data_IF_389849532737
#
_entry.id   IF_389849532737
#
_cell.length_a   1.000
_cell.length_b   1.000
_cell.length_c   1.000
_cell.angle_alpha   90.00
_cell.angle_beta   90.00
_cell.angle_gamma   90.00
#
_symmetry.space_group_name_H-M   'P 1'
#
loop_
_entity.id
_entity.type
_entity.pdbx_description
1 polymer ?
#
# COMPACT_ATOMS: atom_id res chain seq x y z
N UNK A 1 -34.02 -27.48 -6.80
CA UNK A 1 -32.75 -27.47 -6.14
C UNK A 1 -32.42 -29.09 -6.64
N UNK A 2 -31.38 -29.14 -7.81
CA UNK A 2 -30.80 -29.88 -8.29
C UNK A 2 -30.36 -31.15 -7.55
N UNK A 3 -29.83 -32.42 -7.74
CA UNK A 3 -29.81 -33.48 -7.01
C UNK A 3 -27.58 -33.88 -6.95
N UNK A 4 -27.52 -32.67 -7.85
CA UNK A 4 -25.75 -32.69 -7.50
C UNK A 4 -25.11 -31.52 -6.61
N UNK A 5 -25.64 -31.07 -6.16
CA UNK A 5 -25.32 -30.58 -4.66
C UNK A 5 -24.97 -30.72 -3.65
N UNK A 6 -25.90 -32.21 -3.39
CA UNK A 6 -25.55 -33.52 -2.31
C UNK A 6 -24.91 -34.12 -1.82
N UNK A 7 -24.60 -34.99 -3.25
CA UNK A 7 -23.83 -35.50 -4.02
C UNK A 7 -22.16 -35.05 -3.34
N UNK A 8 -21.47 -33.87 -3.55
CA UNK A 8 -20.35 -33.21 -3.59
C UNK A 8 -19.97 -32.98 -2.18
N UNK A 9 -21.07 -32.90 -1.54
CA UNK A 9 -21.39 -32.27 0.08
C UNK A 9 -21.24 -33.64 1.33
N UNK A 10 -21.10 -34.98 0.51
CA UNK A 10 -20.81 -36.44 1.34
C UNK A 10 -19.73 -37.16 0.81
N UNK A 11 -18.88 -36.27 0.25
CA UNK A 11 -17.42 -36.86 -0.22
C UNK A 11 -16.32 -35.97 0.34
N UNK A 12 -16.70 -35.63 1.37
CA UNK A 12 -15.88 -34.35 2.09
C UNK A 12 -15.45 -35.05 3.17
N UNK A 13 -16.00 -36.05 3.84
CA UNK A 13 -16.03 -36.08 5.35
C UNK A 13 -15.31 -37.51 5.32
N UNK A 14 -14.02 -37.04 6.47
CA UNK A 14 -13.26 -37.73 6.75
C UNK A 14 -11.37 -37.47 6.60
N UNK A 15 -10.55 -36.92 7.53
CA UNK A 15 -9.47 -37.31 8.01
C UNK A 15 -8.96 -36.19 8.81
N UNK A 16 -9.14 -36.47 9.99
CA UNK A 16 -8.27 -35.62 11.08
C UNK A 16 -6.80 -36.08 11.25
N UNK A 17 -6.35 -35.43 11.04
CA UNK A 17 -4.67 -35.62 10.82
C UNK A 17 -4.12 -34.39 11.12
N UNK A 18 -3.83 -33.50 12.41
CA UNK A 18 -3.19 -32.72 12.82
C UNK A 18 -1.33 -32.45 12.07
N UNK A 19 -1.33 -32.14 11.36
CA UNK A 19 -0.36 -31.83 9.92
C UNK A 19 -0.01 -30.45 10.03
N UNK A 20 1.23 -30.34 10.62
CA UNK A 20 1.61 -28.76 10.56
C UNK A 20 2.07 -28.23 8.70
N UNK A 21 1.08 -27.45 8.87
CA UNK A 21 1.56 -27.18 7.32
C UNK A 21 2.26 -25.79 7.11
N UNK A 22 3.32 -26.44 6.56
CA UNK A 22 4.62 -25.65 6.44
C UNK A 22 3.97 -24.35 5.52
N UNK A 23 4.79 -22.88 5.87
CA UNK A 23 4.32 -22.04 5.48
C UNK A 23 4.74 -22.18 3.58
N UNK A 24 5.90 -22.82 3.43
CA UNK A 24 6.07 -22.60 1.76
C UNK A 24 4.55 -23.62 0.89
N UNK A 25 3.78 -24.01 1.77
CA UNK A 25 2.76 -24.76 0.98
C UNK A 25 1.54 -23.65 0.47
N UNK A 26 1.85 -22.09 0.15
CA UNK A 26 1.08 -20.69 -0.52
C UNK A 26 1.84 -20.67 -1.63
N UNK A 27 2.75 -20.69 -2.12
CA UNK A 27 3.19 -20.56 -3.40
C UNK A 27 3.38 -21.79 -3.92
N UNK A 28 3.05 -21.64 -5.12
CA UNK A 28 2.62 -22.46 -6.16
C UNK A 28 4.42 -23.09 -6.64
N UNK A 29 3.74 -24.62 -7.10
CA UNK A 29 4.59 -24.72 -8.08
C UNK A 29 4.49 -25.46 -9.59
N UNK A 30 2.92 -24.67 -9.16
CA UNK A 30 2.29 -24.01 -11.07
C UNK A 30 3.36 -23.01 -11.44
N UNK A 31 3.80 -23.69 -12.98
CA UNK A 31 4.75 -22.57 -13.66
C UNK A 31 4.09 -21.51 -13.42
N UNK A 32 5.00 -20.93 -12.55
CA UNK A 32 5.01 -19.02 -12.73
C UNK A 32 4.99 -18.75 -14.25
N UNK A 33 4.28 -18.22 -15.57
CA UNK A 33 4.69 -17.83 -16.45
C UNK A 33 6.14 -17.34 -16.24
N UNK A 34 7.06 -18.23 -16.95
CA UNK A 34 8.48 -17.79 -16.89
C UNK A 34 9.12 -17.12 -17.38
N UNK A 35 8.80 -15.67 -17.68
CA UNK A 35 9.27 -14.46 -18.81
C UNK A 35 11.02 -14.47 -18.17
N UNK A 36 11.57 -16.01 -18.58
CA UNK A 36 13.06 -16.13 -18.68
C UNK A 36 13.66 -14.83 -19.32
N UNK A 37 13.05 -13.83 -19.97
CA UNK A 37 13.46 -12.50 -20.35
C UNK A 37 13.81 -11.64 -19.31
N UNK A 38 14.96 -10.86 -18.95
CA UNK A 38 14.70 -10.25 -18.60
C UNK A 38 14.74 -8.59 -19.44
N UNK A 39 14.30 -8.86 -20.91
CA UNK A 39 13.82 -7.45 -21.44
C UNK A 39 12.51 -7.83 -22.05
N UNK A 40 11.61 -6.76 -21.91
CA UNK A 40 10.22 -6.53 -22.59
C UNK A 40 9.99 -5.59 -23.28
N UNK A 41 8.91 -5.31 -24.23
CA UNK A 41 8.59 -4.28 -24.86
C UNK A 41 7.27 -3.93 -24.85
N UNK A 42 6.50 -2.68 -24.00
CA UNK A 42 5.33 -2.60 -23.91
C UNK A 42 4.95 -2.08 -24.81
N UNK A 43 3.77 -2.43 -26.00
CA UNK A 43 3.87 -1.14 -26.98
C UNK A 43 2.42 -0.97 -27.53
N UNK A 44 1.96 -0.31 -28.15
CA UNK A 44 0.58 0.16 -28.05
C UNK A 44 -0.15 1.14 -27.01
N UNK A 45 0.30 1.22 -25.96
CA UNK A 45 0.15 1.90 -24.96
C UNK A 45 -0.25 3.61 -25.01
N UNK A 46 -1.53 3.63 -24.41
CA UNK A 46 -1.74 5.39 -23.65
C UNK A 46 -0.97 5.14 -22.47
N UNK A 47 0.60 6.45 -22.08
CA UNK A 47 1.09 6.23 -21.75
C UNK A 47 1.01 7.46 -21.01
N UNK A 48 0.74 7.26 -19.55
CA UNK A 48 0.81 8.64 -18.38
C UNK A 48 1.95 8.45 -17.39
N UNK A 49 2.71 9.39 -17.19
CA UNK A 49 3.94 8.61 -17.34
C UNK A 49 4.44 8.94 -16.17
N UNK A 50 3.55 10.60 -15.48
CA UNK A 50 4.15 10.94 -14.16
C UNK A 50 4.88 11.43 -13.72
N UNK A 51 5.70 11.97 -15.34
CA UNK A 51 7.22 12.61 -15.22
C UNK A 51 6.40 13.81 -16.55
N UNK A 52 6.67 15.19 -15.84
CA UNK A 52 6.76 17.00 -16.78
C UNK A 52 7.31 16.77 -18.01
N UNK A 53 8.63 15.89 -17.67
CA UNK A 53 9.70 16.08 -18.88
C UNK A 53 9.39 15.38 -19.82
N UNK A 54 9.05 14.11 -19.62
CA UNK A 54 8.44 13.21 -20.43
C UNK A 54 7.47 12.65 -21.31
N UNK A 55 6.64 13.97 -20.40
CA UNK A 55 5.25 14.04 -20.90
C UNK A 55 4.37 12.47 -20.79
N UNK A 56 3.01 12.73 -21.38
CA UNK A 56 1.84 11.45 -22.15
C UNK A 56 1.97 11.48 -23.29
N UNK A 57 1.25 10.04 -23.51
CA UNK A 57 1.75 9.69 -24.95
C UNK A 57 0.27 8.98 -25.28
N UNK A 58 -0.13 9.66 -26.39
CA UNK A 58 -1.82 8.60 -26.67
C UNK A 58 -1.80 7.08 -27.54
N UNK A 59 -0.54 6.97 -27.99
CA UNK A 59 0.16 5.84 -28.26
C UNK A 59 1.79 5.82 -27.98
N UNK A 60 1.86 4.64 -27.59
CA UNK A 60 3.09 4.73 -27.43
C UNK A 60 3.60 3.31 -26.71
N UNK A 61 5.64 3.25 -26.50
CA UNK A 61 5.81 2.01 -26.27
C UNK A 61 6.77 2.43 -25.10
N UNK A 62 7.41 1.53 -23.83
CA UNK A 62 7.70 1.75 -23.17
C UNK A 62 9.07 -0.07 -23.18
N UNK A 63 10.22 0.34 -23.29
CA UNK A 63 11.11 -0.74 -23.26
C UNK A 63 11.63 -0.92 -21.56
N UNK A 64 11.50 -2.04 -21.32
CA UNK A 64 12.38 -2.78 -19.89
C UNK A 64 13.48 -3.51 -20.57
N UNK A 65 14.51 -3.39 -19.87
CA UNK A 65 15.44 -3.53 -19.51
C UNK A 65 16.26 -3.93 -17.91
N UNK A 66 16.49 -5.16 -17.86
CA UNK A 66 16.81 -5.50 -16.90
C UNK A 66 16.41 -4.82 -15.26
N UNK A 67 15.00 -4.82 -15.26
CA UNK A 67 13.91 -4.38 -13.92
C UNK A 67 14.09 -3.17 -14.21
N UNK A 68 14.58 -1.86 -15.02
CA UNK A 68 14.53 -1.17 -15.08
C UNK A 68 14.09 -0.11 -16.98
N UNK A 69 13.40 0.68 -16.44
CA UNK A 69 12.62 1.32 -18.28
C UNK A 69 14.22 2.03 -18.57
N UNK A 70 14.07 1.27 -19.83
CA UNK A 70 15.35 1.94 -20.83
C UNK A 70 14.76 3.12 -21.76
N UNK A 71 13.57 3.12 -22.27
CA UNK A 71 12.74 3.58 -22.79
C UNK A 71 11.69 4.15 -23.11
N UNK A 72 11.02 5.10 -23.17
CA UNK A 72 9.15 5.34 -23.36
C UNK A 72 9.44 6.56 -24.68
N UNK A 73 8.65 6.10 -25.05
CA UNK A 73 8.07 7.03 -26.33
C UNK A 73 7.39 6.31 -27.80
N UNK A 74 6.86 7.50 -28.63
CA UNK A 74 5.75 6.67 -29.97
C UNK A 74 6.40 5.77 -30.62
N UNK A 75 7.89 5.72 -30.97
CA UNK A 75 8.69 5.30 -32.04
C UNK A 75 9.86 4.28 -30.82
N UNK A 76 9.76 3.60 -30.89
CA UNK A 76 11.50 2.49 -30.06
C UNK A 76 11.35 1.71 -30.79
N UNK A 77 12.73 1.65 -31.17
CA UNK A 77 12.89 0.66 -31.81
C UNK A 77 12.91 -0.58 -31.23
N UNK A 78 12.63 -1.90 -32.09
CA UNK A 78 12.27 -3.06 -30.95
C UNK A 78 13.43 -4.34 -31.33
N UNK A 79 14.00 -4.02 -30.31
CA UNK A 79 15.22 -4.99 -30.61
C UNK A 79 14.72 -6.44 -31.23
N UNK A 80 15.53 -7.87 -31.70
CA UNK A 80 15.59 -8.61 -32.09
C UNK A 80 15.31 -9.59 -30.69
N UNK A 81 13.89 -11.03 -31.07
CA UNK A 81 14.19 -11.55 -29.87
C UNK A 81 13.87 -11.09 -28.55
N UNK A 82 12.93 -10.32 -28.34
CA UNK A 82 12.38 -10.06 -27.08
C UNK A 82 10.95 -10.34 -27.30
N UNK A 83 10.41 -10.37 -25.92
CA UNK A 83 8.94 -10.24 -25.26
C UNK A 83 8.72 -9.46 -25.77
N UNK A 84 7.17 -8.97 -26.58
CA UNK A 84 6.50 -8.25 -26.80
C UNK A 84 5.00 -8.43 -25.83
N UNK A 85 4.94 -7.19 -24.96
CA UNK A 85 3.34 -7.23 -24.43
C UNK A 85 2.62 -6.08 -25.30
N UNK A 86 1.15 -6.96 -26.21
CA UNK A 86 0.74 -5.51 -26.98
C UNK A 86 -0.89 -5.30 -25.81
N UNK A 87 -0.44 -3.88 -25.59
CA UNK A 87 -1.65 -3.01 -24.32
C UNK A 87 -2.45 -2.46 -25.54
N UNK A 88 -3.08 -3.06 -26.71
CA UNK A 88 -4.21 -2.98 -27.19
C UNK A 88 -4.86 -1.73 -27.03
N UNK A 89 -4.22 -0.23 -26.93
CA UNK A 89 -4.93 1.24 -26.56
C UNK A 89 -5.43 0.86 -25.33
N UNK A 90 -4.36 0.10 -24.22
CA UNK A 90 -4.57 -0.02 -22.78
C UNK A 90 -4.06 1.49 -21.92
N UNK A 91 -3.73 1.53 -20.81
CA UNK A 91 -3.59 2.97 -20.36
C UNK A 91 -2.37 2.16 -19.29
N UNK A 92 -0.95 2.52 -19.73
CA UNK A 92 -0.17 2.10 -18.73
C UNK A 92 0.31 3.63 -17.71
N UNK A 93 0.59 3.10 -16.42
CA UNK A 93 0.83 4.11 -15.31
C UNK A 93 2.00 3.71 -14.60
N UNK A 94 2.38 4.17 -14.09
CA UNK A 94 4.05 3.99 -12.90
C UNK A 94 2.93 3.17 -11.80
N UNK A 95 3.35 2.02 -11.28
CA UNK A 95 2.87 1.50 -10.02
C UNK A 95 2.47 2.38 -9.38
N UNK A 96 0.90 1.86 -8.37
CA UNK A 96 0.86 2.28 -7.24
C UNK A 96 1.31 2.14 -6.28
N UNK A 97 1.41 3.42 -5.09
CA UNK A 97 2.42 3.55 -3.91
C UNK A 97 1.24 3.46 -2.83
N UNK A 98 1.00 2.72 -2.08
CA UNK A 98 0.40 2.60 -0.60
C UNK A 98 1.05 3.47 0.44
N UNK A 99 0.51 4.53 0.51
CA UNK A 99 1.38 5.59 1.58
C UNK A 99 1.52 4.71 3.70
N UNK A 100 0.59 4.37 3.81
CA UNK A 100 -0.16 3.63 4.94
C UNK A 100 -1.20 2.81 4.90
N UNK A 101 -0.52 1.50 5.34
CA UNK A 101 -1.36 0.48 6.00
C UNK A 101 -0.95 -0.29 6.66
N UNK A 102 -2.40 -0.94 7.72
CA UNK A 102 -1.78 -1.61 8.76
C UNK A 102 -2.04 -3.11 8.73
N UNK A 103 -0.64 -4.01 7.41
CA UNK A 103 -1.17 -5.19 6.61
C UNK A 103 -1.39 -6.45 7.97
N UNK A 104 -1.10 -6.44 9.31
CA UNK A 104 -1.98 -7.46 9.71
C UNK A 104 -3.18 -7.27 10.29
N UNK A 105 -3.70 -6.60 10.11
CA UNK A 105 -5.25 -6.27 10.10
C UNK A 105 -5.76 -6.81 9.14
N UNK A 106 -5.41 -6.97 7.84
CA UNK A 106 -5.95 -7.59 6.47
C UNK A 106 -6.75 -9.13 7.18
N UNK A 107 -6.62 -10.07 7.87
CA UNK A 107 -7.54 -10.85 8.10
C UNK A 107 -8.83 -10.36 8.84
N UNK A 108 -9.13 -9.43 9.13
CA UNK A 108 -9.94 -8.73 10.51
C UNK A 108 -11.13 -8.00 9.81
N UNK A 109 -11.25 -8.28 8.53
CA UNK A 109 -12.07 -7.70 7.73
C UNK A 109 -13.07 -7.48 7.74
N UNK A 110 -14.13 -6.70 8.50
CA UNK A 110 -15.64 -6.63 9.39
C UNK A 110 -15.78 -7.13 10.05
N UNK A 111 -14.43 -6.74 11.41
CA UNK A 111 -14.48 -7.04 12.74
C UNK A 111 -15.21 -6.29 13.65
N UNK A 112 -15.27 -5.25 13.17
CA UNK A 112 -16.33 -4.21 14.48
C UNK A 112 -17.66 -4.30 13.73
N UNK A 113 -18.43 -4.45 15.10
CA UNK A 113 -19.61 -4.28 15.15
C UNK A 113 -20.73 -2.95 15.99
N UNK A 114 -21.88 -3.57 15.60
CA UNK A 114 -22.31 -2.36 15.73
C UNK A 114 -22.96 -0.99 17.34
N UNK A 115 -22.36 -1.51 18.00
CA UNK A 115 -21.99 -1.50 19.70
C UNK A 115 -20.43 -0.37 19.70
N UNK A 116 -20.13 0.13 20.81
CA UNK A 116 -19.45 0.62 21.29
C UNK A 116 -17.99 -0.23 21.80
N UNK A 117 -18.41 -1.59 22.55
CA UNK A 117 -17.72 -2.54 22.29
C UNK A 117 -17.38 -3.45 21.88
N UNK A 118 -17.78 -3.41 20.34
CA UNK A 118 -17.34 -4.02 19.11
C UNK A 118 -16.53 -2.85 17.96
N UNK A 119 -16.36 -1.69 18.53
CA UNK A 119 -15.85 -0.77 18.01
C UNK A 119 -14.14 -1.33 17.29
N UNK A 120 -13.66 -0.66 16.15
CA UNK A 120 -12.20 -0.75 15.51
C UNK A 120 -11.17 -1.07 16.68
N UNK A 121 -10.92 0.07 17.45
CA UNK A 121 -10.12 -0.29 18.59
C UNK A 121 -10.18 -1.43 19.60
N UNK A 122 -11.21 -1.23 20.17
CA UNK A 122 -11.55 -2.78 20.80
C UNK A 122 -10.84 -4.02 20.38
N UNK A 123 -12.05 -4.08 18.95
CA UNK A 123 -11.68 -5.15 18.60
C UNK A 123 -10.11 -5.63 17.49
N UNK A 124 -9.52 -4.62 17.19
CA UNK A 124 -7.93 -4.89 17.02
C UNK A 124 -7.24 -5.21 18.14
N UNK A 125 -7.45 -4.79 19.70
CA UNK A 125 -6.63 -5.07 20.78
C UNK A 125 -7.35 -6.24 21.03
N UNK A 126 -8.36 -6.87 21.04
CA UNK A 126 -8.53 -8.02 21.31
C UNK A 126 -7.75 -9.54 20.69
N UNK A 127 -7.88 -8.95 19.24
CA UNK A 127 -6.97 -10.03 17.83
C UNK A 127 -5.28 -10.07 18.21
N UNK A 128 -5.34 -8.67 18.17
CA UNK A 128 -3.84 -8.18 18.53
C UNK A 128 -2.83 -9.56 19.17
N UNK A 129 -3.43 -9.70 20.60
CA UNK A 129 -2.86 -11.07 21.25
C UNK A 129 -3.40 -12.33 20.95
N UNK A 130 -3.65 -12.36 19.79
CA UNK A 130 -3.82 -13.46 18.95
C UNK A 130 -2.62 -14.13 18.04
N UNK A 131 -2.02 -13.40 18.01
CA UNK A 131 -1.57 -12.91 16.51
C UNK A 131 0.01 -13.53 16.73
N UNK A 132 0.46 -14.65 16.18
CA UNK A 132 1.95 -15.27 16.08
C UNK A 132 2.81 -14.15 15.13
N UNK A 133 4.13 -14.43 15.30
CA UNK A 133 4.90 -13.88 13.69
C UNK A 133 4.11 -14.72 12.22
N UNK A 134 3.69 -16.37 12.48
CA UNK A 134 3.53 -16.35 11.52
C UNK A 134 2.61 -16.08 10.85
N UNK A 135 1.03 -14.96 11.83
CA UNK A 135 -0.10 -14.72 11.48
C UNK A 135 -0.08 -13.37 10.63
N UNK A 136 1.25 -12.71 11.60
CA UNK A 136 1.66 -11.43 10.87
C UNK A 136 2.07 -11.52 9.26
N UNK A 137 2.66 -12.91 8.95
CA UNK A 137 3.24 -13.55 7.84
C UNK A 137 2.26 -13.79 6.89
N UNK A 138 1.08 -14.00 7.35
CA UNK A 138 -0.15 -14.73 6.83
C UNK A 138 -0.79 -13.47 6.48
N UNK A 139 -1.10 -12.39 7.01
CA UNK A 139 -2.01 -11.37 6.90
C UNK A 139 -1.46 -10.64 6.08
N UNK A 140 0.07 -9.95 6.03
CA UNK A 140 1.01 -9.26 5.42
C UNK A 140 1.27 -9.73 4.10
N UNK A 141 0.70 -11.18 3.77
CA UNK A 141 0.91 -11.99 2.44
C UNK A 141 -0.44 -12.22 1.96
N UNK A 142 -1.80 -11.96 2.64
CA UNK A 142 -3.00 -12.01 2.25
C UNK A 142 -3.26 -10.54 1.69
N UNK A 143 -2.83 -9.86 2.45
CA UNK A 143 -3.01 -8.21 2.11
C UNK A 143 -1.98 -7.99 0.91
N UNK A 144 -0.67 -8.33 0.28
CA UNK A 144 -0.19 -8.23 -0.66
C UNK A 144 -0.67 -8.52 -1.83
N UNK A 145 -1.45 -9.66 -1.70
CA UNK A 145 -2.28 -10.01 -2.89
C UNK A 145 -2.99 -9.39 -3.37
N UNK A 146 -3.97 -8.93 -2.14
CA UNK A 146 -4.89 -7.94 -2.95
C UNK A 146 -4.08 -6.64 -3.59
N UNK A 147 -3.32 -6.37 -2.93
CA UNK A 147 -2.70 -5.23 -3.34
C UNK A 147 -2.14 -5.32 -4.69
N UNK A 148 -1.77 -6.33 -4.89
CA UNK A 148 -1.31 -6.24 -6.03
C UNK A 148 -2.17 -6.57 -7.64
N UNK A 149 -3.24 -7.24 -7.04
CA UNK A 149 -4.65 -7.58 -7.88
C UNK A 149 -5.13 -6.07 -7.73
N UNK A 150 -5.41 -4.87 -7.13
CA UNK A 150 -5.36 -3.09 -7.25
C UNK A 150 -4.06 -3.09 -7.90
N UNK A 151 -2.95 -2.90 -8.42
CA UNK A 151 -1.84 -2.37 -8.98
C UNK A 151 -1.37 -1.68 -7.77
N UNK A 152 -1.33 -1.74 -6.85
CA UNK A 152 -0.11 -1.04 -6.15
C UNK A 152 1.18 -2.10 -6.19
N UNK A 153 2.17 -1.50 -6.63
CA UNK A 153 3.43 -2.08 -6.83
C UNK A 153 4.91 -1.75 -5.37
N UNK A 154 3.97 -0.79 -3.97
CA UNK A 154 5.03 -0.47 -3.22
C UNK A 154 3.76 -0.45 -2.26
N UNK A 155 4.01 -0.69 -0.81
CA UNK A 155 3.53 -0.91 0.72
C UNK A 155 4.28 -0.19 1.65
N UNK A 156 3.00 1.22 1.70
CA UNK A 156 3.66 1.12 3.19
C UNK A 156 3.40 0.61 4.21
N UNK A 157 3.94 -0.51 5.15
CA UNK A 157 3.22 -0.72 6.38
C UNK A 157 3.72 -0.11 7.76
N UNK A 158 2.48 0.10 8.47
CA UNK A 158 2.82 1.04 9.58
C UNK A 158 2.26 -0.42 10.49
N UNK A 159 3.74 -1.10 11.14
CA UNK A 159 2.97 -2.40 12.11
C UNK A 159 2.93 -1.92 13.14
N UNK A 160 1.58 -1.93 13.86
CA UNK A 160 1.43 -1.73 14.97
C UNK A 160 0.69 -2.75 16.27
N UNK A 161 1.19 -3.88 15.52
CA UNK A 161 1.32 -5.53 16.73
C UNK A 161 3.39 -5.53 16.19
N UNK A 162 3.92 -5.05 16.72
CA UNK A 162 5.41 -5.02 16.94
C UNK A 162 5.76 -5.02 18.12
N UNK A 163 4.97 -6.28 18.98
CA UNK A 163 5.82 -7.07 20.06
C UNK A 163 6.84 -7.26 20.47
N UNK A 164 7.86 -7.77 19.15
CA UNK A 164 9.07 -8.08 19.27
C UNK A 164 9.37 -8.12 17.44
N UNK A 165 10.67 -8.03 17.39
CA UNK A 165 11.52 -7.69 15.91
C UNK A 165 10.46 -8.73 15.31
N UNK A 166 10.38 -9.69 15.30
CA UNK A 166 9.97 -10.99 14.63
C UNK A 166 8.62 -10.76 14.04
N UNK A 167 8.08 -9.93 14.59
CA UNK A 167 6.87 -9.12 14.15
C UNK A 167 7.07 -8.80 13.25
N UNK A 168 7.93 -8.10 12.82
CA UNK A 168 8.27 -6.77 11.99
C UNK A 168 8.80 -7.69 11.14
N UNK A 169 9.73 -8.39 11.44
CA UNK A 169 10.34 -9.30 10.03
C UNK A 169 9.31 -10.36 9.56
N UNK A 170 8.40 -10.42 9.81
CA UNK A 170 7.18 -11.06 8.99
C UNK A 170 6.56 -10.03 7.91
N UNK A 171 6.38 -8.82 8.16
CA UNK A 171 5.74 -8.02 6.80
C UNK A 171 7.20 -8.29 6.06
N UNK A 172 8.66 -7.78 6.41
CA UNK A 172 10.02 -7.58 5.29
C UNK A 172 9.63 -9.22 4.48
N UNK A 173 9.27 -10.09 5.32
CA UNK A 173 9.17 -11.64 4.89
C UNK A 173 8.07 -12.34 3.30
N UNK A 174 7.38 -11.50 3.95
CA UNK A 174 5.58 -11.31 3.27
C UNK A 174 6.20 -10.59 1.74
N UNK A 175 6.44 -9.34 2.11
CA UNK A 175 7.30 -8.36 0.89
C UNK A 175 8.11 -8.97 -0.04
N UNK A 176 9.37 -9.63 0.61
CA UNK A 176 10.26 -10.21 -0.35
C UNK A 176 9.98 -11.36 -0.43
N UNK A 177 9.09 -12.11 -0.35
CA UNK A 177 8.87 -13.64 -0.93
C UNK A 177 7.56 -13.28 -2.26
N UNK A 178 6.26 -12.31 -1.66
CA UNK A 178 5.76 -12.00 -2.80
C UNK A 178 6.03 -10.85 -4.31
N UNK A 179 7.61 -10.59 -4.06
CA UNK A 179 8.20 -9.52 -4.96
C UNK A 179 7.87 -7.90 -4.68
N UNK A 180 7.17 -8.03 -3.70
CA UNK A 180 6.95 -5.90 -3.92
C UNK A 180 8.01 -4.95 -3.04
N UNK A 181 7.70 -4.46 -3.96
CA UNK A 181 8.57 -3.24 -2.71
C UNK A 181 7.43 -3.00 -1.85
N UNK A 182 8.48 -1.80 -0.53
CA UNK A 182 7.77 -1.82 0.81
C UNK A 182 8.81 -0.92 1.54
N UNK A 183 7.91 -0.15 2.52
CA UNK A 183 8.22 0.42 3.58
C UNK A 183 8.24 -0.14 4.91
N UNK A 184 8.58 -0.55 5.99
CA UNK A 184 7.90 -0.95 7.28
C UNK A 184 8.58 -0.19 8.03
N UNK A 185 7.66 0.61 9.16
CA UNK A 185 7.03 1.54 10.10
C UNK A 185 7.78 0.37 10.96
N UNK A 186 8.55 0.19 12.03
CA UNK A 186 8.62 -0.27 12.76
C UNK A 186 7.79 -0.03 14.04
N UNK A 187 6.64 -0.03 14.80
CA UNK A 187 5.71 0.44 15.57
C UNK A 187 5.78 0.00 17.08
N UNK A 188 4.82 -0.06 17.88
CA UNK A 188 4.17 -0.62 18.71
C UNK A 188 3.38 -1.75 18.45
N UNK A 189 3.08 -2.30 20.36
CA UNK A 189 1.39 -3.60 20.15
C UNK A 189 1.02 -2.17 20.86
N UNK A 190 -0.10 -2.46 20.82
CA UNK A 190 -1.43 -1.44 21.45
C UNK A 190 -1.57 -1.40 22.64
N UNK A 191 -1.27 -2.46 23.58
CA UNK A 191 -1.11 -2.97 24.98
C UNK A 191 0.11 -2.65 25.54
N UNK A 192 1.32 -1.77 25.41
CA UNK A 192 2.59 -1.60 25.55
C UNK A 192 2.28 -0.44 26.21
N UNK A 193 2.86 -0.42 27.94
CA UNK A 193 2.96 0.11 28.72
C UNK A 193 3.41 1.55 28.63
N UNK A 194 3.41 2.46 29.08
CA UNK A 194 3.26 4.21 28.67
C UNK A 194 4.87 4.24 28.63
N UNK A 195 5.46 3.38 29.83
CA UNK A 195 6.84 3.47 30.49
C UNK A 195 7.88 2.82 29.26
N UNK A 196 7.16 1.70 28.91
CA UNK A 196 8.50 0.64 28.16
C UNK A 196 8.22 1.78 27.12
N UNK A 197 10.05 1.41 27.00
CA UNK A 197 11.16 1.99 25.98
C UNK A 197 10.32 1.16 24.49
N UNK A 198 11.09 1.96 23.45
CA UNK A 198 10.55 1.77 21.87
C UNK A 198 11.87 0.62 22.17
N UNK A 199 11.54 -0.16 21.06
CA UNK A 199 12.17 -1.57 21.31
C UNK A 199 13.46 -1.46 20.10
N UNK A 200 14.28 -0.48 20.14
CA UNK A 200 15.68 -0.18 19.34
C UNK A 200 16.25 -1.04 19.12
N UNK A 201 16.73 -2.27 20.28
CA UNK A 201 17.61 -3.63 20.22
C UNK A 201 17.09 -4.22 18.93
N UNK A 202 16.04 -4.20 19.11
CA UNK A 202 15.47 -5.43 17.87
C UNK A 202 15.44 -4.17 16.66
N UNK A 203 15.16 -3.02 16.31
CA UNK A 203 15.10 -2.47 15.55
C UNK A 203 16.32 -2.53 14.83
N UNK A 204 17.86 -2.66 15.49
CA UNK A 204 19.11 -2.79 15.24
C UNK A 204 19.58 -3.87 14.53
N UNK A 205 18.69 -4.97 15.40
CA UNK A 205 19.13 -6.35 14.82
C UNK A 205 18.48 -6.62 13.62
N UNK A 206 16.94 -6.15 13.40
CA UNK A 206 16.24 -6.19 12.09
C UNK A 206 16.93 -5.45 11.41
N UNK A 207 17.41 -4.26 11.31
CA UNK A 207 17.85 -3.53 10.36
C UNK A 207 19.20 -4.04 9.61
N UNK A 208 20.21 -4.55 10.85
CA UNK A 208 21.65 -5.35 10.48
C UNK A 208 21.05 -6.73 9.20
N UNK A 209 19.77 -7.32 9.77
CA UNK A 209 19.21 -8.27 9.00
C UNK A 209 19.02 -8.28 7.21
N UNK A 210 18.30 -6.62 7.63
CA UNK A 210 17.43 -6.46 5.96
C UNK A 210 19.20 -5.73 5.26
N UNK A 211 19.90 -5.31 6.18
CA UNK A 211 20.99 -4.44 5.31
C UNK A 211 22.06 -5.88 4.89
N UNK A 212 22.28 -7.13 5.24
CA UNK A 212 22.82 -8.33 4.80
C UNK A 212 22.42 -9.50 4.34
N UNK A 213 21.32 -9.30 3.39
CA UNK A 213 20.57 -10.23 2.63
C UNK A 213 19.81 -9.85 1.79
N UNK A 214 20.35 -9.51 0.15
CA UNK A 214 19.36 -9.20 -0.88
C UNK A 214 18.49 -9.23 -1.31
N UNK A 215 17.52 -10.41 -0.69
CA UNK A 215 16.00 -10.27 -1.21
C UNK A 215 15.29 -9.36 -0.61
N UNK A 216 15.96 -8.71 0.93
CA UNK A 216 15.13 -7.22 1.06
C UNK A 216 15.45 -6.03 0.33
N UNK A 217 16.67 -5.98 -0.33
CA UNK A 217 16.83 -4.78 -0.95
C UNK A 217 15.64 -3.80 -1.55
N UNK A 218 15.00 -4.33 -1.56
CA UNK A 218 13.38 -3.35 -1.85
C UNK A 218 12.82 -2.96 -1.19
N UNK A 219 13.23 -3.35 0.14
CA UNK A 219 12.00 -2.94 1.15
C UNK A 219 13.19 -1.99 2.43
N UNK A 220 12.65 -1.05 2.68
CA UNK A 220 13.03 -0.33 3.23
C UNK A 220 12.77 -0.18 5.32
N UNK A 221 13.07 0.24 5.97
CA UNK A 221 12.94 0.00 7.21
C UNK A 221 12.53 1.70 7.99
N UNK A 222 11.37 1.63 8.75
CA UNK A 222 11.50 3.06 8.97
C UNK A 222 11.03 3.22 10.63
N UNK A 223 10.56 4.27 11.70
CA UNK A 223 9.89 4.50 12.65
C UNK A 223 8.41 4.13 12.54
N UNK A 224 7.06 4.13 13.16
CA UNK A 224 6.43 4.38 13.63
C UNK A 224 6.91 4.80 15.05
N UNK A 225 6.35 6.02 14.87
CA UNK A 225 5.61 6.73 16.01
C UNK A 225 4.84 5.72 17.50
N UNK A 226 5.36 6.21 18.80
CA UNK A 226 4.06 6.91 19.29
C UNK A 226 3.00 7.99 19.00
N UNK A 227 2.13 8.80 19.68
CA UNK A 227 1.41 9.49 20.18
C UNK A 227 2.47 10.94 19.66
N UNK A 228 2.03 11.85 19.57
CA UNK A 228 2.82 13.40 19.45
C UNK A 228 2.98 13.39 20.54
N UNK A 229 2.45 13.34 21.79
CA UNK A 229 2.28 13.91 23.55
C UNK A 229 3.48 12.90 24.27
N UNK A 230 3.80 11.86 23.57
CA UNK A 230 4.52 10.83 24.41
C UNK A 230 6.02 11.75 24.68
N UNK A 231 6.11 10.85 25.79
CA UNK A 231 7.65 11.87 26.91
C UNK A 231 8.83 12.23 26.40
N UNK A 232 8.91 10.99 25.60
CA UNK A 232 10.04 10.27 25.01
C UNK A 232 10.08 10.41 23.41
N UNK A 233 9.55 11.02 22.79
CA UNK A 233 9.26 11.05 21.21
C UNK A 233 10.67 11.83 20.61
N UNK A 234 11.10 13.09 21.52
CA UNK A 234 12.25 13.42 20.62
C UNK A 234 13.48 12.61 20.76
N UNK A 235 13.68 11.97 22.02
CA UNK A 235 14.93 11.13 21.76
C UNK A 235 14.65 10.15 20.72
N UNK A 236 13.02 9.02 20.94
CA UNK A 236 12.85 8.01 20.32
C UNK A 236 12.79 8.73 18.61
N UNK A 237 12.92 9.84 18.18
CA UNK A 237 12.81 10.67 17.02
C UNK A 237 14.70 10.35 16.90
N UNK A 238 15.18 11.16 17.38
CA UNK A 238 16.58 11.27 17.19
C UNK A 238 17.73 10.13 17.10
N UNK A 239 16.72 9.08 17.65
CA UNK A 239 17.84 7.74 17.57
C UNK A 239 17.34 6.39 16.46
N UNK A 240 16.45 7.42 15.62
CA UNK A 240 15.90 6.11 14.50
C UNK A 240 16.26 7.09 13.54
N UNK A 241 16.26 8.94 13.23
CA UNK A 241 17.58 9.16 12.48
C UNK A 241 18.99 9.12 12.61
N UNK A 242 19.41 8.83 13.99
CA UNK A 242 20.72 8.46 13.95
C UNK A 242 20.89 6.93 13.07
N UNK A 243 19.44 6.10 12.99
CA UNK A 243 19.59 5.13 11.99
C UNK A 243 19.50 5.40 10.83
N UNK A 244 19.58 6.17 10.28
CA UNK A 244 19.04 6.73 8.67
C UNK A 244 16.95 6.34 8.96
N UNK A 245 16.47 6.52 9.45
CA UNK A 245 15.32 5.56 9.56
C UNK A 245 14.57 6.58 9.40
N UNK A 246 13.47 7.17 8.34
CA UNK A 246 12.15 7.67 8.24
C UNK A 246 11.43 7.45 9.31
N UNK A 247 10.44 8.39 9.49
CA UNK A 247 9.27 8.40 10.84
C UNK A 247 7.97 8.64 10.65
N UNK A 248 6.92 7.99 10.49
CA UNK A 248 5.93 7.85 10.53
C UNK A 248 4.74 7.96 11.68
N UNK A 249 3.80 9.00 11.43
CA UNK A 249 3.05 9.16 12.70
C UNK A 249 1.41 9.25 12.59
N UNK A 250 0.80 9.08 13.15
CA UNK A 250 -0.98 9.51 13.92
C UNK A 250 -0.83 10.62 13.89
N UNK A 251 -1.24 11.78 13.70
CA UNK A 251 -0.87 12.86 14.54
C UNK A 251 -2.71 13.90 13.74
N UNK A 252 -3.40 14.45 14.64
CA UNK A 252 -4.19 15.49 14.39
C UNK A 252 -4.99 14.91 13.33
N UNK A 253 -5.44 13.17 14.07
CA UNK A 253 -6.10 12.77 13.20
C UNK A 253 -8.17 12.61 13.86
N UNK A 254 -8.29 13.42 14.68
CA UNK A 254 -9.48 13.67 14.96
C UNK A 254 -9.42 14.92 16.26
N UNK A 255 -11.05 16.10 16.17
CA UNK A 255 -10.94 17.05 17.31
C UNK A 255 -10.09 16.78 18.72
N UNK A 256 -10.50 15.75 19.17
CA UNK A 256 -9.09 15.25 20.01
C UNK A 256 -7.91 15.40 20.26
N UNK A 257 -7.24 15.53 19.36
CA UNK A 257 -5.67 15.25 18.89
C UNK A 257 -5.60 16.39 18.00
N UNK A 258 -6.29 17.59 17.63
CA UNK A 258 -6.27 18.87 17.38
C UNK A 258 -4.89 19.74 17.90
N UNK A 259 -3.96 20.28 17.01
CA UNK A 259 -2.94 20.65 17.48
C UNK A 259 -1.57 19.98 17.97
N UNK A 260 -1.90 18.63 17.68
CA UNK A 260 -0.83 17.36 18.10
C UNK A 260 0.26 17.79 16.77
N UNK A 261 0.14 17.88 15.48
CA UNK A 261 1.48 18.72 14.49
C UNK A 261 2.31 19.97 15.12
N UNK A 262 1.38 20.90 15.32
CA UNK A 262 1.62 21.96 16.38
C UNK A 262 3.00 21.67 17.13
N UNK A 263 2.58 20.18 18.08
CA UNK A 263 3.21 20.20 19.15
C UNK A 263 4.51 19.81 18.65
N UNK A 264 4.50 18.76 17.79
CA UNK A 264 5.49 18.62 16.75
C UNK A 264 6.35 19.57 16.52
N UNK A 265 5.99 20.31 15.66
CA UNK A 265 6.69 21.65 15.32
C UNK A 265 7.36 21.88 16.28
N UNK A 266 6.92 22.60 17.75
CA UNK A 266 7.60 22.87 18.47
C UNK A 266 9.05 22.59 18.90
N UNK A 267 8.65 21.28 18.90
CA UNK A 267 10.04 20.06 19.40
C UNK A 267 10.88 20.00 18.49
N UNK A 268 10.45 21.12 17.19
CA UNK A 268 11.75 20.76 16.00
C UNK A 268 11.84 19.03 15.81
N UNK A 269 10.99 18.52 15.72
CA UNK A 269 10.44 17.29 15.06
C UNK A 269 10.16 16.80 13.74
N UNK A 270 9.60 18.00 12.77
CA UNK A 270 9.16 17.66 11.41
C UNK A 270 10.66 17.91 10.74
N UNK A 271 10.37 17.25 9.52
CA UNK A 271 11.31 17.30 8.43
C UNK A 271 10.71 16.45 7.42
N UNK A 272 11.67 17.05 6.37
CA UNK A 272 11.08 16.19 5.03
C UNK A 272 11.52 14.49 5.00
N UNK A 273 11.53 13.97 6.24
CA UNK A 273 11.67 12.39 6.69
C UNK A 273 10.17 12.35 7.38
N UNK A 274 9.42 12.97 7.81
CA UNK A 274 8.26 12.70 8.43
C UNK A 274 6.96 12.38 7.48
N UNK A 275 6.40 11.13 7.79
CA UNK A 275 4.88 11.28 7.34
C UNK A 275 3.73 11.44 8.02
N UNK A 276 3.55 12.50 8.31
CA UNK A 276 2.12 12.49 8.97
C UNK A 276 0.17 11.89 8.39
N UNK A 277 0.23 10.94 9.18
CA UNK A 277 -1.25 10.36 8.67
C UNK A 277 -2.54 10.46 9.39
N UNK A 278 -3.67 11.11 8.57
CA UNK A 278 -4.87 11.49 8.78
C UNK A 278 -4.97 13.06 8.28
N UNK A 279 -4.92 13.70 9.47
CA UNK A 279 -4.78 14.99 9.82
C UNK A 279 -6.10 15.86 9.57
N UNK A 280 -7.13 15.28 9.94
CA UNK A 280 -8.27 15.27 9.71
C UNK A 280 -8.86 16.79 10.67
N UNK A 281 -8.45 16.87 11.55
CA UNK A 281 -8.25 17.97 12.31
C UNK A 281 -7.18 18.92 12.25
N UNK A 282 -6.23 19.20 11.32
CA UNK A 282 -5.36 19.73 10.93
C UNK A 282 -5.76 20.97 11.00
N UNK A 283 -5.13 22.63 11.37
CA UNK A 283 -5.40 23.77 11.60
C UNK A 283 -4.37 24.57 10.29
N UNK A 284 -4.89 25.91 10.00
CA UNK A 284 -4.50 26.57 8.95
C UNK A 284 -2.73 26.92 9.29
N UNK A 285 -2.35 26.88 10.84
CA UNK A 285 -1.20 27.14 11.12
C UNK A 285 -0.42 26.04 10.86
N UNK A 286 -1.06 24.76 10.99
CA UNK A 286 -0.09 23.17 11.11
C UNK A 286 0.26 22.80 9.52
N UNK A 287 -0.55 23.69 8.69
CA UNK A 287 -0.30 23.25 7.39
C UNK A 287 0.68 24.12 6.98
N UNK A 288 1.02 25.14 7.91
CA UNK A 288 2.16 26.09 7.14
C UNK A 288 3.48 25.79 7.94
N UNK A 289 3.31 25.08 8.81
CA UNK A 289 4.20 24.05 9.55
C UNK A 289 4.51 23.01 8.63
N UNK A 290 3.52 21.89 8.27
CA UNK A 290 4.29 21.23 7.18
C UNK A 290 4.80 21.75 6.08
N UNK A 291 4.26 22.84 5.46
CA UNK A 291 4.90 23.20 4.23
C UNK A 291 6.20 23.47 4.62
N UNK A 292 6.50 24.47 5.25
CA UNK A 292 8.52 25.30 5.75
C UNK A 292 9.12 24.17 6.36
N UNK A 293 8.76 22.85 6.81
CA UNK A 293 9.67 21.72 6.67
C UNK A 293 9.44 20.46 5.65
N UNK A 294 8.55 20.48 5.20
CA UNK A 294 8.55 19.51 3.99
C UNK A 294 8.01 18.34 4.25
N UNK A 295 7.67 17.84 5.71
CA UNK A 295 6.68 17.06 6.15
C UNK A 295 5.94 16.52 5.41
N UNK A 296 5.31 15.13 5.08
CA UNK A 296 4.69 14.83 3.72
C UNK A 296 3.47 14.19 4.58
N UNK A 297 1.90 14.36 3.93
CA UNK A 297 0.93 14.00 5.25
C UNK A 297 0.27 12.80 4.01
N UNK A 298 -0.66 12.04 4.61
CA UNK A 298 -0.73 11.32 3.99
C UNK A 298 -2.60 10.91 4.57
N UNK A 299 -3.52 10.64 3.52
CA UNK A 299 -4.95 10.72 3.92
C UNK A 299 -5.17 9.51 3.46
N UNK A 300 -6.48 8.63 4.08
CA UNK A 300 -6.69 7.43 4.13
C UNK A 300 -8.25 7.72 4.07
N UNK A 301 -9.24 8.04 3.07
CA UNK A 301 -10.35 8.61 3.05
C UNK A 301 -11.72 7.86 3.73
N UNK A 302 -10.97 6.57 3.39
CA UNK A 302 -12.91 5.80 3.70
C UNK A 302 -12.64 5.00 5.58
N UNK A 303 -11.34 5.12 5.72
CA UNK A 303 -10.87 4.45 7.11
C UNK A 303 -11.23 5.67 8.10
N UNK A 304 -10.87 7.16 7.56
CA UNK A 304 -11.26 8.09 7.89
C UNK A 304 -12.88 8.75 8.75
N UNK A 305 -13.42 8.36 7.61
CA UNK A 305 -14.92 8.41 7.49
C UNK A 305 -15.40 7.15 8.26
N UNK A 306 -14.85 6.48 8.01
CA UNK A 306 -15.79 5.05 8.63
C UNK A 306 -15.79 4.80 10.33
N UNK A 307 -14.64 5.55 10.59
CA UNK A 307 -13.91 5.35 11.58
C UNK A 307 -14.96 6.21 12.74
N UNK A 308 -15.32 7.85 12.16
CA UNK A 308 -15.75 8.95 12.48
C UNK A 308 -14.97 10.42 12.61
N UNK A 309 -13.74 10.12 11.49
CA UNK A 309 -12.37 11.53 12.21
C UNK A 309 -12.83 12.22 11.55
N UNK A 310 -14.14 12.00 10.70
CA UNK A 310 -14.10 13.26 9.82
C UNK A 310 -13.88 13.29 8.40
N UNK A 311 -14.48 14.51 7.60
CA UNK A 311 -14.30 14.05 6.13
C UNK A 311 -12.35 14.89 5.95
N UNK A 312 -11.59 14.02 5.01
CA UNK A 312 -10.62 14.56 4.56
C UNK A 312 -10.48 16.07 4.10
N UNK A 313 -9.33 17.13 4.35
CA UNK A 313 -8.98 18.20 4.53
C UNK A 313 -8.65 18.12 3.25
N UNK A 314 -8.95 17.85 1.92
CA UNK A 314 -8.70 17.59 0.57
C UNK A 314 -8.55 19.03 0.10
N UNK A 315 -9.97 20.28 0.36
CA UNK A 315 -9.32 21.34 0.23
C UNK A 315 -8.24 21.88 -0.14
N UNK A 316 -8.75 22.06 1.85
CA UNK A 316 -7.30 22.68 2.49
C UNK A 316 -5.74 22.61 1.89
N UNK A 317 -5.64 21.26 1.82
CA UNK A 317 -4.73 20.96 1.28
C UNK A 317 -3.80 20.81 -0.26
N UNK A 318 -5.30 20.61 -0.70
CA UNK A 318 -4.70 20.90 -2.62
C UNK A 318 -4.55 22.27 -3.09
N UNK A 319 -4.92 23.27 -2.04
CA UNK A 319 -4.40 24.41 -2.10
C UNK A 319 -3.11 24.71 -1.44
N UNK A 320 -2.26 24.35 -0.47
CA UNK A 320 -0.96 23.91 -0.17
C UNK A 320 0.05 23.58 -1.29
N UNK A 321 1.30 23.67 -0.17
CA UNK A 321 2.60 22.98 -1.28
C UNK A 321 2.94 21.53 -0.57
N UNK A 322 1.96 21.34 0.40
CA UNK A 322 2.27 20.43 1.26
C UNK A 322 2.30 18.75 -0.03
N UNK A 323 3.94 18.10 0.31
CA UNK A 323 3.23 16.25 -0.15
C UNK A 323 2.06 15.27 0.26
N UNK A 324 0.81 15.57 -0.36
CA UNK A 324 0.08 14.91 0.06
C UNK A 324 0.07 13.75 -0.57
N UNK A 325 -0.33 12.58 0.68
CA UNK A 325 -0.44 11.17 -0.30
C UNK A 325 -1.55 10.48 -0.31
N UNK A 326 -1.82 9.45 -0.65
CA UNK A 326 -3.03 8.87 -0.02
C UNK A 326 -2.16 7.08 0.11
N UNK A 327 -3.40 6.50 1.66
CA UNK A 327 -3.29 5.20 2.24
C UNK A 327 -4.64 4.56 2.33
N UNK A 328 -4.27 3.02 2.03
CA UNK A 328 -5.66 1.88 2.48
C UNK A 328 -6.06 2.04 3.55
N UNK A 329 -4.73 2.58 4.75
CA UNK A 329 -4.75 1.97 6.49
C UNK A 329 -5.17 1.18 7.05
N UNK A 330 -6.37 0.81 6.59
CA UNK A 330 -7.06 -0.71 6.87
C UNK A 330 -7.77 -1.99 6.44
N UNK A 331 -7.65 -2.83 5.66
CA UNK A 331 -9.13 -3.15 5.09
C UNK A 331 -10.18 -3.82 6.09
N UNK A 332 -9.94 -3.42 7.74
CA UNK A 332 -10.71 -3.80 8.63
C UNK A 332 -11.81 -2.80 8.66
N UNK A 333 -11.52 -1.49 8.11
CA UNK A 333 -12.20 -0.47 8.08
C UNK A 333 -12.80 -0.26 6.33
N UNK A 334 -11.96 -0.38 5.60
CA UNK A 334 -11.96 0.09 4.14
C UNK A 334 -12.96 -1.33 3.37
N UNK A 335 -12.72 -1.93 3.69
CA UNK A 335 -13.44 -3.23 3.57
C UNK A 335 -12.35 -4.34 1.85
N UNK A 336 -11.71 -2.93 1.58
CA UNK A 336 -10.83 -3.62 0.53
C UNK A 336 -9.73 -2.61 -0.44
N UNK A 337 -8.15 -2.99 -1.02
CA UNK A 337 -7.49 -2.61 -1.70
C UNK A 337 -7.37 -1.67 -2.44
N UNK A 338 -8.57 -0.87 -2.83
CA UNK A 338 -8.64 -0.37 -4.38
C UNK A 338 -8.60 1.28 -4.01
N UNK A 339 -7.33 1.41 -3.98
CA UNK A 339 -6.50 2.79 -4.41
C UNK A 339 -7.10 3.82 -5.09
N UNK A 340 -7.08 3.66 -6.30
CA UNK A 340 -7.65 4.49 -7.36
C UNK A 340 -9.46 4.70 -6.72
N UNK A 341 -9.84 4.54 -6.04
CA UNK A 341 -11.33 4.52 -5.15
C UNK A 341 -11.29 5.22 -4.44
N UNK A 342 -9.97 5.10 -3.47
CA UNK A 342 -9.62 6.46 -2.67
C UNK A 342 -9.02 7.67 -3.26
N UNK A 343 -9.08 7.57 -4.10
CA UNK A 343 -8.38 8.55 -5.51
C UNK A 343 -9.51 9.52 -5.41
N UNK A 344 -10.49 8.47 -5.99
CA UNK A 344 -12.11 9.05 -6.56
C UNK A 344 -12.90 9.65 -5.55
N UNK A 345 -12.81 8.99 -4.50
CA UNK A 345 -13.49 9.58 -3.00
C UNK A 345 -12.80 11.59 -2.49
N UNK A 346 -11.65 11.16 -3.01
CA UNK A 346 -10.53 12.59 -2.45
C UNK A 346 -11.35 13.36 -3.46
N UNK A 347 -11.36 13.01 -5.13
CA UNK A 347 -11.58 14.09 -6.10
C UNK A 347 -13.33 14.59 -5.76
N UNK A 348 -13.77 13.31 -5.74
CA UNK A 348 -15.59 13.73 -5.44
C UNK A 348 -15.91 14.95 -3.75
N UNK A 349 -15.34 14.39 -3.06
CA UNK A 349 -15.23 15.13 -1.89
C UNK A 349 -14.40 17.15 -2.09
N UNK A 350 -13.73 17.11 -2.79
CA UNK A 350 -12.72 18.12 -3.06
C UNK A 350 -13.76 18.94 -3.43
N UNK A 351 -14.10 18.63 -4.97
CA UNK A 351 -15.45 18.95 -6.03
C UNK A 351 -16.59 19.62 -5.13
N UNK A 352 -17.03 18.38 -4.15
CA UNK A 352 -18.03 18.85 -3.56
C UNK A 352 -18.61 20.13 -2.18
N UNK A 353 -17.50 20.13 -1.77
CA UNK A 353 -16.73 20.96 -1.02
C UNK A 353 -16.62 22.68 -1.56
N UNK A 354 -16.05 22.52 -2.95
CA UNK A 354 -15.70 23.72 -3.45
C UNK A 354 -17.18 23.92 -4.41
N UNK A 355 -17.91 23.05 -4.58
CA UNK A 355 -19.11 23.16 -5.22
C UNK A 355 -18.70 23.32 -6.96
N UNK A 356 -17.74 23.01 -7.53
CA UNK A 356 -17.14 22.99 -8.59
C UNK A 356 -16.58 21.29 -9.46
N UNK A 357 -17.26 21.27 -10.31
CA UNK A 357 -16.86 19.91 -11.00
C UNK A 357 -15.31 19.97 -11.26
N UNK A 358 -14.34 20.88 -11.58
CA UNK A 358 -12.86 21.49 -11.95
C UNK A 358 -11.94 21.57 -10.96
N UNK A 359 -12.43 21.43 -9.87
CA UNK A 359 -11.86 22.28 -8.24
C UNK A 359 -10.46 21.54 -8.46
N UNK A 360 -10.58 19.96 -8.44
CA UNK A 360 -9.58 19.01 -8.14
C UNK A 360 -9.33 18.00 -9.69
N UNK A 361 -8.01 18.17 -9.77
CA UNK A 361 -7.67 17.45 -11.41
C UNK A 361 -7.41 16.32 -10.89
N UNK A 362 -7.51 15.25 -11.58
CA UNK A 362 -7.98 13.64 -11.55
C UNK A 362 -6.28 13.66 -11.77
N UNK A 363 -5.35 13.93 -12.51
CA UNK A 363 -4.04 13.86 -12.90
C UNK A 363 -2.92 14.23 -11.42
N UNK A 364 -4.05 15.40 -10.61
CA UNK A 364 -3.08 15.81 -9.51
C UNK A 364 -3.17 14.41 -8.05
N UNK A 365 -4.32 14.34 -8.12
CA UNK A 365 -4.87 13.15 -7.44
C UNK A 365 -4.31 11.83 -7.59
N UNK A 366 -3.78 11.72 -8.59
CA UNK A 366 -2.98 10.17 -9.53
C UNK A 366 -1.41 10.64 -8.62
N UNK A 367 -0.83 11.57 -9.06
CA UNK A 367 0.47 12.02 -8.37
C UNK A 367 0.17 11.49 -6.81
N UNK A 368 -0.71 11.61 -5.98
CA UNK A 368 -1.12 11.04 -4.49
C UNK A 368 -0.32 9.91 -4.38
N UNK A 369 -1.02 9.21 -5.11
CA UNK A 369 -0.61 7.39 -5.65
C UNK A 369 0.82 6.97 -6.14
N UNK A 370 1.47 8.00 -6.86
CA UNK A 370 2.47 7.91 -7.76
C UNK A 370 3.35 8.98 -7.82
N UNK A 371 3.92 9.93 -8.10
CA UNK A 371 5.20 10.72 -7.96
C UNK A 371 5.39 11.28 -6.18
N UNK A 372 4.43 11.94 -5.66
CA UNK A 372 4.29 12.27 -4.13
C UNK A 372 4.54 10.82 -3.11
N UNK A 373 3.68 10.32 -3.77
CA UNK A 373 4.08 8.84 -2.74
C UNK A 373 5.57 8.54 -2.74
N UNK A 374 5.97 8.18 -3.67
CA UNK A 374 7.93 7.96 -3.93
C UNK A 374 8.34 9.00 -3.24
N UNK A 375 8.14 10.47 -3.23
CA UNK A 375 8.52 11.22 -2.40
C UNK A 375 8.49 11.15 -1.29
N UNK A 376 6.99 10.86 -0.72
CA UNK A 376 7.15 10.41 1.02
C UNK A 376 8.02 9.86 1.41
N UNK A 377 8.34 8.27 0.65
CA UNK A 377 9.31 7.70 0.88
C UNK A 377 10.60 7.73 0.75
N UNK A 378 11.14 8.80 -0.01
CA UNK A 378 12.69 9.15 -0.59
C UNK A 378 12.98 7.87 -1.69
N UNK A 379 11.57 7.49 -2.58
CA UNK A 379 12.30 6.57 -3.39
C UNK A 379 11.97 7.66 -5.00
N UNK A 380 11.98 8.64 -5.05
CA UNK A 380 11.38 9.27 -5.89
C UNK A 380 12.18 9.53 -7.13
N UNK A 381 13.37 8.85 -6.61
CA UNK A 381 14.39 8.84 -7.68
C UNK A 381 14.94 7.07 -8.49
N UNK A 382 13.74 6.34 -7.35
CA UNK A 382 13.88 4.79 -7.96
C UNK A 382 12.54 4.47 -9.19
N UNK A 383 11.27 4.89 -8.41
CA UNK A 383 10.19 4.83 -9.04
C UNK A 383 8.89 5.95 -8.82
N UNK A 384 7.57 6.04 -9.11
CA UNK A 384 6.73 6.75 -8.89
C UNK A 384 6.81 7.46 -10.31
N UNK A 385 7.79 7.21 -11.46
CA UNK A 385 6.79 7.88 -12.76
C UNK A 385 7.87 7.08 -13.79
N UNK A 386 7.08 6.84 -15.03
CA UNK A 386 7.46 6.26 -16.10
C UNK A 386 8.96 6.69 -16.54
N UNK A 387 10.22 7.08 -16.00
CA UNK A 387 11.18 7.66 -16.78
C UNK A 387 12.43 6.74 -17.00
N UNK A 388 13.12 7.17 -17.99
CA UNK A 388 14.04 6.22 -18.07
C UNK A 388 14.96 6.01 -17.12
N UNK A 389 15.79 4.99 -16.60
CA UNK A 389 16.43 4.61 -16.09
C UNK A 389 16.40 4.10 -14.46
N UNK A 390 14.86 4.96 -14.02
CA UNK A 390 14.09 4.25 -13.25
C UNK A 390 13.38 2.34 -12.79
N UNK A 391 13.16 2.25 -12.06
CA UNK A 391 12.71 0.50 -11.78
C UNK A 391 11.42 0.44 -12.89
N UNK A 392 11.29 -0.53 -13.18
CA UNK A 392 10.41 -1.01 -14.21
C UNK A 392 8.98 -1.40 -12.85
N UNK A 393 8.64 -0.36 -12.25
CA UNK A 393 7.55 -0.60 -11.34
C UNK A 393 6.39 -0.07 -12.12
N UNK A 394 5.50 -0.80 -12.68
CA UNK A 394 4.35 -0.66 -13.60
C UNK A 394 3.26 -0.91 -13.44
N UNK A 395 2.20 -0.49 -14.57
CA UNK A 395 0.52 -1.04 -13.76
C UNK A 395 -0.09 -0.92 -15.64
N UNK A 396 -0.70 -1.80 -16.17
CA UNK A 396 -1.36 -1.73 -17.48
C UNK A 396 -2.35 -2.31 -16.98
N UNK A 397 -3.70 -1.21 -17.27
CA UNK A 397 -4.94 -1.56 -17.58
C UNK A 397 -5.53 -1.41 -18.91
N UNK A 398 -6.79 -3.17 -19.54
CA UNK A 398 -6.96 -2.83 -20.47
C UNK A 398 -8.43 -2.05 -20.79
N UNK A 399 -8.70 -1.57 -21.92
CA UNK A 399 -9.97 -1.03 -22.28
C UNK A 399 -11.25 -2.12 -23.05
N UNK A 400 -11.38 -3.19 -22.39
CA UNK A 400 -11.97 -4.16 -22.83
C UNK A 400 -13.01 -4.48 -22.17
N UNK A 401 -13.33 -3.79 -20.79
CA UNK A 401 -14.44 -4.66 -20.09
C UNK A 401 -15.48 -3.16 -20.18
N UNK A 402 -16.76 -3.89 -20.00
CA UNK A 402 -18.15 -2.42 -19.96
C UNK A 402 -17.77 -1.23 -19.34
N UNK A 403 -17.25 -1.80 -18.04
CA UNK A 403 -16.81 -0.31 -17.26
C UNK A 403 -16.29 0.67 -17.94
N UNK A 404 -14.81 0.41 -18.42
CA UNK A 404 -13.56 0.50 -18.92
C UNK A 404 -13.19 1.00 -20.61
N UNK A 405 -14.16 0.70 -21.42
CA UNK A 405 -14.00 0.83 -22.72
C UNK A 405 -14.86 1.80 -23.81
N UNK A 406 -15.49 2.63 -22.60
CA UNK A 406 -15.71 3.88 -23.67
C UNK A 406 -15.14 5.06 -22.48
N UNK A 407 -14.90 5.92 -23.63
CA UNK A 407 -14.14 7.40 -22.87
C UNK A 407 -12.53 7.73 -23.82
N UNK A 408 -12.68 9.01 -23.80
CA UNK A 408 -10.89 9.48 -24.14
C UNK A 408 -10.64 10.61 -23.32
N UNK A 409 -10.67 10.69 -22.45
CA UNK A 409 -10.18 11.11 -21.32
C UNK A 409 -8.88 10.61 -20.31
N UNK A 410 -8.04 9.82 -20.37
CA UNK A 410 -7.04 8.74 -19.77
C UNK A 410 -7.14 8.97 -18.23
N UNK A 411 -6.91 9.95 -17.63
CA UNK A 411 -7.11 10.54 -16.45
C UNK A 411 -7.81 10.09 -15.73
N UNK A 412 -9.28 10.97 -16.32
CA UNK A 412 -10.59 10.82 -15.62
C UNK A 412 -11.32 9.27 -15.77
N UNK A 413 -11.14 8.50 -16.84
CA UNK A 413 -11.21 7.04 -17.29
C UNK A 413 -11.03 6.34 -15.73
N UNK A 414 -9.25 6.70 -15.85
CA UNK A 414 -8.90 5.71 -14.53
C UNK A 414 -9.01 6.41 -13.26
N UNK A 415 -9.47 7.60 -13.01
CA UNK A 415 -9.93 7.71 -11.40
C UNK A 415 -11.24 7.36 -11.38
N UNK A 416 -12.20 7.56 -12.14
CA UNK A 416 -13.93 7.25 -12.35
C UNK A 416 -14.40 6.43 -12.38
N UNK A 417 -13.43 5.29 -13.54
CA UNK A 417 -14.07 4.09 -13.65
C UNK A 417 -13.26 3.06 -13.39
N UNK A 418 -11.76 2.95 -13.26
CA UNK A 418 -11.08 1.90 -13.09
C UNK A 418 -11.53 0.59 -12.04
N UNK A 419 -11.44 -0.31 -12.15
CA UNK A 419 -11.64 -1.55 -11.05
C UNK A 419 -10.46 -2.41 -10.93
N UNK A 420 -9.75 -3.13 -9.80
CA UNK A 420 -9.13 -3.26 -9.87
C UNK A 420 -8.80 -5.36 -11.33
N UNK A 421 -10.24 -5.45 -12.16
CA UNK A 421 -10.32 -6.07 -12.77
C UNK A 421 -9.60 -5.88 -14.01
N UNK A 422 -9.96 -4.26 -14.45
CA UNK A 422 -9.49 -3.85 -15.30
C UNK A 422 -7.82 -3.82 -15.43
N UNK A 423 -7.48 -4.31 -14.58
CA UNK A 423 -5.76 -4.50 -14.45
C UNK A 423 -5.42 -5.27 -14.83
N UNK A 424 -4.64 -5.42 -16.06
CA UNK A 424 -4.28 -6.70 -16.85
C UNK A 424 -2.47 -7.34 -16.56
N UNK A 425 -1.95 -6.72 -16.04
CA UNK A 425 -0.29 -6.31 -16.04
C UNK A 425 0.06 -5.49 -14.69
N UNK A 426 0.89 -6.26 -13.48
CA UNK A 426 1.32 -5.57 -12.51
C UNK A 426 2.83 -5.90 -12.12
N UNK A 427 3.96 -4.70 -12.60
CA UNK A 427 5.63 -5.55 -12.76
C UNK A 427 6.09 -4.50 -11.17
N UNK A 428 6.98 -5.13 -10.55
CA UNK A 428 7.84 -4.56 -9.99
C UNK A 428 9.56 -4.98 -10.18
N UNK A 429 10.32 -4.21 -10.60
CA UNK A 429 11.66 -4.19 -11.16
C UNK A 429 11.95 -5.05 -11.88
N UNK A 430 10.95 -4.93 -13.35
CA UNK A 430 11.06 -5.73 -14.43
C UNK A 430 10.02 -7.32 -13.43
N UNK A 431 10.14 -7.66 -12.36
CA UNK A 431 9.40 -9.15 -12.47
C UNK A 431 7.38 -8.80 -12.78
N UNK A 432 6.94 -9.68 -13.40
CA UNK A 432 5.66 -9.81 -13.45
C UNK A 432 4.61 -10.43 -12.40
N UNK A 433 4.13 -9.31 -11.39
CA UNK A 433 3.16 -10.24 -10.46
C UNK A 433 1.92 -10.29 -11.09
N UNK A 434 1.37 -10.23 -11.25
CA UNK A 434 -0.27 -10.20 -12.03
C UNK A 434 0.15 -10.10 -13.96
N UNK A 435 -0.37 -10.95 -14.42
CA UNK A 435 -0.37 -10.87 -15.72
C UNK A 435 -2.03 -11.45 -16.35
N UNK A 436 -2.38 -11.11 -17.40
CA UNK A 436 -3.66 -11.31 -17.98
C UNK A 436 -5.03 -11.71 -16.76
N UNK A 437 -4.80 -10.37 -16.01
CA UNK A 437 -5.96 -10.46 -14.60
C UNK A 437 -5.41 -11.11 -13.57
N UNK A 438 -4.54 -12.06 -13.92
CA UNK A 438 -4.41 -13.66 -13.00
C UNK A 438 -2.86 -13.22 -11.92
N UNK A 439 -3.03 -13.26 -10.33
CA UNK A 439 -1.74 -13.29 -9.87
C UNK A 439 -0.76 -14.15 -10.24
N UNK A 440 0.81 -13.74 -10.30
CA UNK A 440 1.73 -15.12 -10.29
C UNK A 440 2.41 -15.50 -9.24
N UNK A 441 2.89 -16.63 -8.74
CA UNK A 441 3.72 -16.57 -8.14
C UNK A 441 3.24 -17.13 -6.84
N UNK A 442 1.81 -17.57 -7.18
CA UNK A 442 0.75 -18.04 -5.20
C UNK A 442 -0.10 -18.48 -5.95
N UNK A 443 -0.51 -19.70 -4.97
CA UNK A 443 -1.79 -20.48 -5.06
C UNK A 443 -3.12 -19.33 -3.90
N UNK A 444 -3.46 -18.28 -4.74
CA UNK A 444 -4.60 -17.75 -4.45
C UNK A 444 -5.68 -18.31 -3.27
N UNK A 445 -6.37 -19.33 -4.30
CA UNK A 445 -7.31 -20.59 -3.30
C UNK A 445 -6.89 -21.21 -2.13
N UNK A 446 -5.68 -21.23 -2.14
CA UNK A 446 -4.72 -21.92 -0.71
C UNK A 446 -4.25 -20.90 0.53
N UNK A 447 -4.38 -19.51 -0.06
CA UNK A 447 -3.88 -18.21 0.57
C UNK A 447 -5.49 -18.18 1.55
N UNK A 448 -6.61 -17.58 0.47
CA UNK A 448 -7.71 -17.57 0.53
C UNK A 448 -8.04 -18.47 1.84
N UNK A 449 -7.97 -19.67 1.92
CA UNK A 449 -8.81 -20.53 2.76
C UNK A 449 -7.89 -20.81 4.15
N UNK A 450 -6.25 -20.40 3.73
CA UNK A 450 -5.93 -20.53 4.98
C UNK A 450 -5.86 -19.29 6.08
N UNK A 451 -6.61 -18.43 5.02
CA UNK A 451 -6.62 -16.50 6.33
C UNK A 451 -8.10 -16.52 6.39
N UNK A 452 -8.97 -17.58 5.43
CA UNK A 452 -10.31 -17.75 6.55
C UNK A 452 -10.21 -18.82 7.25
N UNK A 453 -9.78 -19.79 7.51
CA UNK A 453 -9.81 -20.35 8.69
C UNK A 453 -8.97 -20.48 9.56
N UNK A 454 -8.05 -19.19 9.91
CA UNK A 454 -7.10 -18.44 10.86
C UNK A 454 -8.24 -17.80 11.16
N UNK A 455 -8.81 -16.75 10.67
CA UNK A 455 -9.77 -15.90 11.07
C UNK A 455 -10.94 -16.81 12.00
N UNK A 456 -11.40 -17.46 11.40
CA UNK A 456 -12.40 -18.29 11.97
C UNK A 456 -11.55 -19.05 13.42
N UNK A 457 -10.73 -19.46 13.53
CA UNK A 457 -10.23 -19.83 15.22
C UNK A 457 -9.67 -18.82 15.98
N UNK A 458 -9.37 -17.29 15.56
CA UNK A 458 -9.30 -16.40 16.45
C UNK A 458 -10.25 -15.95 16.75
N UNK A 459 -11.25 -15.49 15.85
CA UNK A 459 -13.02 -15.26 16.02
C UNK A 459 -13.19 -16.17 17.48
N UNK A 460 -13.19 -17.63 17.32
CA UNK A 460 -13.71 -18.61 18.27
C UNK A 460 -13.13 -17.91 19.65
N UNK A 461 -11.78 -17.77 19.85
CA UNK A 461 -11.14 -17.42 21.05
C UNK A 461 -11.39 -16.21 21.60
N UNK A 462 -11.98 -15.20 20.68
CA UNK A 462 -12.72 -13.90 21.49
C UNK A 462 -14.35 -13.68 21.66
N UNK A 463 -15.25 -14.94 20.98
CA UNK A 463 -16.50 -15.13 21.61
C UNK A 463 -16.67 -15.47 23.10
#
# INVERSE_FOLDING_TARGET
MSKDRREFLKKSGLIGLGGFISPFAIFSEEKAIDFQQETFLIKNAEILSMDEEIGDFTSGSLLVESGKISEVGENIDIPQGIEVIDAEGGILIPGLIDCHWHLWTSLLRSMSGDSPDEGYFKMTARFAKLYSPADMELAATYAIAEAVHSGITCISDYNHNARNWEFVKASFDAMAKMGIRGHVSYGTYRDMPEDDPKDFKGIKSLKKLIESDSKYDSISLGLGSRYANYKNISEDWKRARDLGLRVTIHASSNEGQKGQIASLFRKNLLDSDVNIIHGNAITPEEIKFLESTGASLTMTPYSEMRIGYGLPKINELNESTINCCVGIDTTALTGNAHLLDSLKMLQNLGNANAKDEFYINPKEVLKMATINAAKNLGIEKETGSLTPGKSADLVLLKKNDINFSTGNKPYHLLIESALPENIDLVMVKGKILKYDGKLTGINLEKLIEKAGNRFTEMNKEIE
#
